data_IF_075584677267
#
_entry.id   IF_075584677267
#
_cell.length_a   1.000
_cell.length_b   1.000
_cell.length_c   1.000
_cell.angle_alpha   90.00
_cell.angle_beta   90.00
_cell.angle_gamma   90.00
#
_symmetry.space_group_name_H-M   'P 1'
#
loop_
_entity.id
_entity.type
_entity.pdbx_description
1 polymer ?
#
# COMPACT_ATOMS: atom_id res chain seq x y z
N UNK A 1 -43.32 -13.29 11.03
CA UNK A 1 -43.92 -14.70 12.28
C UNK A 1 -43.84 -14.08 13.58
N UNK A 2 -45.11 -14.65 14.38
CA UNK A 2 -44.97 -14.08 15.90
C UNK A 2 -43.61 -15.32 16.24
N UNK A 3 -43.31 -14.47 17.43
CA UNK A 3 -42.53 -15.12 17.99
C UNK A 3 -43.16 -16.51 18.69
N UNK A 4 -42.30 -17.39 19.08
CA UNK A 4 -42.37 -18.84 19.46
C UNK A 4 -42.56 -19.15 20.99
N UNK A 5 -41.86 -18.22 21.62
CA UNK A 5 -42.07 -18.10 23.22
C UNK A 5 -42.69 -16.89 23.89
N UNK A 6 -44.08 -16.30 24.02
CA UNK A 6 -44.80 -15.08 24.45
C UNK A 6 -44.11 -15.12 25.38
N UNK A 7 -43.75 -13.80 25.89
CA UNK A 7 -43.84 -12.49 25.25
C UNK A 7 -42.24 -12.69 24.14
N UNK A 8 -42.51 -11.52 23.10
CA UNK A 8 -40.84 -11.40 22.34
C UNK A 8 -40.25 -10.72 23.55
N UNK A 9 -39.02 -10.58 22.85
CA UNK A 9 -37.90 -10.09 23.59
C UNK A 9 -37.80 -8.40 22.99
N UNK A 10 -38.56 -7.14 24.13
CA UNK A 10 -38.14 -6.05 23.46
C UNK A 10 -36.94 -5.31 22.94
N UNK A 11 -37.08 -4.22 22.39
CA UNK A 11 -35.98 -3.42 21.45
C UNK A 11 -34.73 -3.75 23.07
N UNK A 12 -35.15 -2.71 24.64
CA UNK A 12 -34.00 -2.55 25.70
C UNK A 12 -33.33 -3.85 25.86
N UNK A 13 -34.26 -5.62 25.81
CA UNK A 13 -33.11 -6.74 26.06
C UNK A 13 -32.74 -6.60 24.96
N UNK A 14 -33.22 -6.53 24.21
CA UNK A 14 -32.16 -7.09 22.53
C UNK A 14 -30.72 -5.90 22.64
N UNK A 15 -31.06 -4.84 23.15
CA UNK A 15 -29.90 -4.16 23.30
C UNK A 15 -28.76 -4.26 24.41
N UNK A 16 -29.57 -4.70 25.37
CA UNK A 16 -28.60 -5.79 26.82
C UNK A 16 -28.00 -6.74 26.18
N UNK A 17 -28.22 -7.48 25.78
CA UNK A 17 -28.01 -8.79 24.67
C UNK A 17 -26.98 -8.92 24.08
N UNK A 18 -26.83 -7.72 23.08
CA UNK A 18 -26.05 -6.94 22.25
C UNK A 18 -24.82 -6.34 22.95
N UNK A 19 -24.65 -5.70 23.89
CA UNK A 19 -24.04 -5.25 25.05
C UNK A 19 -23.22 -6.85 25.86
N UNK A 20 -24.11 -7.94 26.04
CA UNK A 20 -23.37 -9.03 26.61
C UNK A 20 -23.70 -8.98 28.25
N UNK A 21 -24.81 -7.87 28.71
CA UNK A 21 -25.15 -7.77 29.85
C UNK A 21 -26.51 -8.69 30.17
N UNK A 22 -27.44 -9.30 29.34
CA UNK A 22 -28.21 -10.33 29.42
C UNK A 22 -28.22 -11.36 30.27
N UNK A 23 -29.67 -11.32 31.20
CA UNK A 23 -30.24 -11.89 32.01
C UNK A 23 -30.03 -13.49 31.74
N UNK A 24 -29.65 -14.75 32.01
CA UNK A 24 -30.07 -16.08 31.93
C UNK A 24 -30.81 -16.25 30.93
N UNK A 25 -32.08 -16.14 31.12
CA UNK A 25 -33.54 -15.58 31.13
C UNK A 25 -33.61 -15.43 29.54
N UNK A 26 -33.01 -14.22 29.35
CA UNK A 26 -32.95 -13.91 27.87
C UNK A 26 -31.91 -14.89 26.71
N UNK A 27 -31.17 -15.43 27.34
CA UNK A 27 -30.15 -16.35 26.27
C UNK A 27 -31.47 -17.77 26.29
N UNK A 28 -31.72 -17.95 27.46
CA UNK A 28 -33.06 -19.78 27.05
C UNK A 28 -33.50 -18.78 26.20
N UNK A 29 -34.36 -17.56 26.04
CA UNK A 29 -35.69 -17.46 25.11
C UNK A 29 -34.73 -17.42 23.59
N UNK A 30 -33.65 -17.03 23.07
CA UNK A 30 -32.82 -16.69 22.11
C UNK A 30 -32.49 -18.21 21.81
N UNK A 31 -32.16 -18.87 22.50
CA UNK A 31 -32.46 -20.43 21.93
C UNK A 31 -33.57 -21.05 22.05
N UNK A 32 -34.63 -20.77 22.21
CA UNK A 32 -36.37 -21.30 21.87
C UNK A 32 -37.06 -20.87 21.18
N UNK A 33 -36.38 -19.42 20.49
CA UNK A 33 -36.92 -18.54 19.86
C UNK A 33 -36.33 -18.20 18.30
N UNK A 34 -36.25 -19.08 17.20
CA UNK A 34 -35.73 -18.53 15.86
C UNK A 34 -35.80 -17.00 15.86
N UNK A 35 -37.37 -16.48 16.03
CA UNK A 35 -37.53 -15.10 15.15
C UNK A 35 -37.02 -13.86 16.19
N UNK A 36 -36.55 -14.50 17.44
CA UNK A 36 -36.18 -13.25 18.42
C UNK A 36 -34.44 -13.72 17.97
N UNK A 37 -33.97 -14.73 17.57
CA UNK A 37 -32.53 -15.03 16.98
C UNK A 37 -32.28 -14.09 16.03
N UNK A 38 -33.23 -14.42 15.27
CA UNK A 38 -32.80 -13.45 13.87
C UNK A 38 -32.94 -12.10 14.20
N UNK A 39 -33.89 -11.58 14.76
CA UNK A 39 -33.81 -9.99 15.58
C UNK A 39 -32.76 -9.90 15.94
N UNK A 40 -31.97 -10.31 17.07
CA UNK A 40 -31.12 -10.21 17.47
C UNK A 40 -29.78 -9.78 16.38
N UNK A 41 -29.70 -11.10 15.30
CA UNK A 41 -28.59 -10.97 14.70
C UNK A 41 -28.56 -9.98 13.51
N UNK A 42 -30.15 -8.97 13.28
CA UNK A 42 -30.38 -7.94 13.16
C UNK A 42 -30.02 -6.95 13.19
N UNK A 43 -30.39 -6.71 14.27
CA UNK A 43 -29.44 -5.80 15.81
C UNK A 43 -28.12 -5.79 16.03
N UNK A 44 -27.45 -6.49 15.87
CA UNK A 44 -25.77 -6.82 15.48
C UNK A 44 -25.45 -6.18 14.26
N UNK A 45 -26.06 -6.69 12.84
CA UNK A 45 -25.44 -5.96 11.87
C UNK A 45 -25.60 -4.95 11.48
N UNK A 46 -26.50 -4.71 12.03
CA UNK A 46 -27.16 -3.35 12.08
C UNK A 46 -26.19 -2.59 12.97
N UNK A 47 -25.44 -2.41 14.37
CA UNK A 47 -24.85 -2.08 15.15
C UNK A 47 -23.59 -2.04 14.67
N UNK A 48 -22.69 -3.19 14.20
CA UNK A 48 -21.66 -3.29 13.76
C UNK A 48 -21.39 -2.05 12.75
N UNK A 49 -22.39 -2.36 11.53
CA UNK A 49 -22.81 -0.77 10.31
C UNK A 49 -22.41 0.01 11.31
N UNK A 50 -23.18 0.62 11.82
CA UNK A 50 -22.82 2.39 12.84
C UNK A 50 -21.85 2.02 13.28
N UNK A 51 -21.01 1.46 14.42
CA UNK A 51 -20.00 1.65 14.50
C UNK A 51 -18.58 1.25 13.72
N UNK A 52 -18.95 0.39 12.53
CA UNK A 52 -17.59 0.44 11.61
C UNK A 52 -17.62 2.09 10.55
N UNK A 53 -18.95 2.45 10.61
CA UNK A 53 -19.27 4.10 9.78
C UNK A 53 -18.90 5.49 10.42
N UNK A 54 -19.14 5.03 11.82
CA UNK A 54 -19.34 6.31 12.71
C UNK A 54 -18.12 6.17 13.73
N UNK A 55 -17.46 5.37 14.03
CA UNK A 55 -16.05 5.23 14.68
C UNK A 55 -14.86 6.02 14.00
N UNK A 56 -14.87 6.34 13.05
CA UNK A 56 -14.03 7.03 12.57
C UNK A 56 -14.68 8.38 11.73
N UNK A 57 -15.71 9.02 11.88
CA UNK A 57 -16.46 9.87 11.28
C UNK A 57 -16.07 10.98 11.78
N UNK A 58 -15.19 12.05 12.68
CA UNK A 58 -14.05 12.74 13.06
C UNK A 58 -12.99 12.56 13.12
N UNK A 59 -12.69 11.42 12.87
CA UNK A 59 -10.78 11.02 12.84
C UNK A 59 -10.41 11.81 11.56
N UNK A 60 -9.37 12.46 11.84
CA UNK A 60 -8.67 12.76 10.59
C UNK A 60 -8.31 11.22 9.56
N UNK A 61 -7.97 11.59 8.37
CA UNK A 61 -7.65 10.10 7.68
C UNK A 61 -6.30 9.77 8.11
N UNK A 62 -6.23 8.30 7.58
CA UNK A 62 -4.31 7.48 7.59
C UNK A 62 -3.66 8.70 7.02
N UNK A 63 -4.12 9.40 6.02
CA UNK A 63 -2.76 9.79 5.23
C UNK A 63 -2.74 11.32 5.56
N UNK A 64 -3.45 11.60 6.27
CA UNK A 64 -3.49 12.85 7.37
C UNK A 64 -2.51 12.84 8.78
N UNK A 65 -2.58 11.71 9.11
CA UNK A 65 -1.71 11.62 10.12
C UNK A 65 -0.44 11.02 9.83
N UNK A 66 -0.11 10.31 8.32
CA UNK A 66 0.82 10.33 8.31
C UNK A 66 1.89 11.70 7.37
N UNK A 67 1.51 12.04 6.90
CA UNK A 67 1.68 13.76 6.38
C UNK A 67 1.76 14.59 8.15
N UNK A 68 1.22 14.55 9.10
CA UNK A 68 1.45 14.75 10.73
C UNK A 68 2.71 14.15 10.83
N UNK A 69 3.03 12.96 11.11
CA UNK A 69 4.46 12.32 11.59
C UNK A 69 5.24 12.75 10.38
N UNK A 70 5.32 12.65 9.60
CA UNK A 70 6.42 13.07 8.57
C UNK A 70 6.50 14.82 8.50
N UNK A 71 6.04 15.38 9.09
CA UNK A 71 5.96 16.75 9.39
C UNK A 71 5.75 17.87 8.03
N UNK A 72 4.91 17.23 6.94
CA UNK A 72 4.94 17.90 5.51
C UNK A 72 3.49 18.19 5.98
N UNK A 73 2.62 18.60 6.32
CA UNK A 73 1.48 19.13 7.00
C UNK A 73 1.89 20.93 6.82
N UNK A 74 0.54 21.33 6.21
CA UNK A 74 0.69 23.22 6.90
C UNK A 74 0.52 23.13 8.31
N UNK A 75 0.84 24.12 8.95
CA UNK A 75 0.41 24.47 10.06
C UNK A 75 -0.82 25.32 10.74
N UNK A 76 -2.03 24.83 9.52
CA UNK A 76 -3.54 24.79 10.03
C UNK A 76 -3.66 23.23 10.17
N UNK A 77 -3.74 22.87 9.30
CA UNK A 77 -3.68 21.21 9.09
C UNK A 77 -3.16 20.62 10.37
N UNK A 78 -1.98 20.36 10.86
CA UNK A 78 -1.28 20.29 12.05
C UNK A 78 -1.63 20.40 13.16
N UNK A 79 -2.49 21.86 13.44
CA UNK A 79 -2.76 22.19 14.54
C UNK A 79 -4.51 21.65 14.72
N UNK A 80 -5.11 21.32 13.76
CA UNK A 80 -6.47 20.53 13.84
C UNK A 80 -5.86 19.18 14.11
N UNK A 81 -4.93 18.25 13.64
CA UNK A 81 -4.55 16.72 13.48
C UNK A 81 -4.09 16.52 15.35
N UNK A 82 -3.32 17.77 15.77
CA UNK A 82 -2.74 17.61 16.89
C UNK A 82 -3.89 17.57 18.18
N UNK A 83 -4.93 18.56 17.81
CA UNK A 83 -5.64 18.69 18.91
C UNK A 83 -6.74 17.41 18.53
N UNK A 84 -7.17 16.76 17.59
CA UNK A 84 -7.70 15.72 17.55
C UNK A 84 -6.70 14.58 18.13
N UNK A 85 -5.55 14.51 18.07
CA UNK A 85 -4.94 13.16 19.01
C UNK A 85 -4.47 13.43 20.36
N UNK A 86 -5.35 14.72 20.99
CA UNK A 86 -4.87 14.85 22.35
C UNK A 86 -6.51 14.20 22.73
N UNK A 87 -7.16 13.95 22.29
CA UNK A 87 -8.91 13.65 22.32
C UNK A 87 -8.86 11.80 21.93
N UNK A 88 -8.34 11.74 21.03
CA UNK A 88 -8.63 10.20 20.43
C UNK A 88 -7.36 9.69 20.53
N UNK A 89 -8.19 8.45 21.47
CA UNK A 89 -6.90 7.55 21.42
C UNK A 89 -7.03 6.12 20.88
N UNK A 90 -7.44 5.99 19.66
CA UNK A 90 -7.39 5.50 18.28
C UNK A 90 -6.60 6.21 17.29
N UNK A 91 -6.40 7.49 17.14
CA UNK A 91 -5.67 8.18 16.59
C UNK A 91 -4.17 7.90 16.70
N UNK A 92 -3.95 7.90 18.13
CA UNK A 92 -2.91 8.28 18.99
C UNK A 92 -2.17 6.77 18.78
N UNK A 93 -2.74 5.60 18.57
CA UNK A 93 -2.45 4.54 18.68
C UNK A 93 -1.83 3.81 16.88
N UNK A 94 -2.56 4.51 16.17
CA UNK A 94 -2.25 4.68 14.83
C UNK A 94 -1.03 5.58 14.39
N UNK A 95 -0.61 6.69 15.20
CA UNK A 95 0.78 7.42 14.64
C UNK A 95 1.88 6.75 15.79
N UNK A 96 1.39 6.12 17.00
CA UNK A 96 2.59 5.04 17.52
C UNK A 96 3.32 3.93 16.78
N UNK A 97 1.97 2.89 16.20
CA UNK A 97 2.11 1.56 14.86
C UNK A 97 3.06 2.30 14.04
N UNK A 98 2.77 3.83 13.22
CA UNK A 98 3.16 4.03 12.27
C UNK A 98 5.18 4.33 12.64
N UNK A 99 5.23 5.03 13.58
CA UNK A 99 6.41 5.10 14.24
C UNK A 99 6.90 4.01 14.48
N UNK A 100 6.71 2.89 14.90
CA UNK A 100 6.96 1.51 15.39
C UNK A 100 7.68 1.07 13.85
N UNK A 101 7.09 1.39 13.06
CA UNK A 101 6.71 0.14 11.81
C UNK A 101 8.45 1.15 11.21
N UNK A 102 8.28 2.23 10.93
CA UNK A 102 9.11 3.31 10.50
C UNK A 102 10.74 3.04 11.37
N UNK A 103 10.25 2.57 12.68
CA UNK A 103 12.05 2.85 13.26
C UNK A 103 12.56 1.09 13.32
N UNK A 104 11.50 0.30 13.20
CA UNK A 104 11.99 -0.88 12.85
C UNK A 104 12.73 -1.55 11.78
N UNK A 105 13.01 -0.67 11.03
CA UNK A 105 13.88 -0.76 10.11
C UNK A 105 15.61 -1.05 10.77
N UNK A 106 16.28 -2.20 10.39
CA UNK A 106 17.60 -2.59 10.99
C UNK A 106 18.76 -1.84 10.66
N UNK A 107 19.33 -1.49 12.20
CA UNK A 107 20.19 0.02 12.04
C UNK A 107 21.86 -1.60 11.78
N UNK A 108 21.86 -1.41 10.44
CA UNK A 108 23.22 -1.29 9.37
C UNK A 108 23.57 -0.01 8.66
N UNK A 109 23.87 0.96 9.59
CA UNK A 109 24.82 1.54 8.85
C UNK A 109 26.20 1.42 8.99
N UNK A 110 26.94 0.68 8.21
CA UNK A 110 28.59 1.14 7.78
C UNK A 110 28.27 1.84 7.03
N UNK A 111 28.06 3.63 7.47
CA UNK A 111 28.42 5.01 7.10
C UNK A 111 29.94 4.80 6.08
N UNK A 112 30.07 4.83 4.37
CA UNK A 112 31.19 5.07 3.87
C UNK A 112 31.25 6.76 4.42
N UNK A 113 32.68 6.92 4.84
CA UNK A 113 32.78 8.19 4.99
C UNK A 113 32.50 9.34 4.26
N UNK A 114 31.84 10.43 4.22
CA UNK A 114 31.34 11.42 3.55
C UNK A 114 32.98 12.70 3.04
N UNK A 115 33.50 11.99 1.83
CA UNK A 115 34.99 12.71 1.32
C UNK A 115 33.85 13.95 1.02
N UNK A 116 33.80 15.22 1.41
CA UNK A 116 33.66 16.55 0.83
C UNK A 116 34.59 16.47 -0.76
N UNK A 117 33.59 16.14 -1.62
CA UNK A 117 33.97 17.07 -3.11
C UNK A 117 33.10 17.78 -2.80
N UNK A 118 33.75 19.35 -3.47
CA UNK A 118 33.29 20.95 -3.56
C UNK A 118 32.37 20.67 -4.57
N UNK A 119 31.31 21.00 -4.36
CA UNK A 119 30.13 21.51 -5.44
C UNK A 119 30.51 22.40 -6.23
N UNK A 120 30.71 21.93 -7.62
CA UNK A 120 30.42 22.47 -9.31
C UNK A 120 29.04 21.96 -9.65
N UNK A 121 28.16 22.49 -9.79
CA UNK A 121 26.70 22.07 -10.29
C UNK A 121 27.31 22.17 -11.97
N UNK A 122 27.26 21.25 -12.61
CA UNK A 122 25.59 21.50 -13.97
C UNK A 122 24.69 21.22 -13.78
N UNK A 123 23.55 21.21 -14.74
CA UNK A 123 22.62 20.20 -14.62
C UNK A 123 22.55 19.81 -15.84
N UNK A 124 23.23 18.27 -14.83
CA UNK A 124 23.42 17.21 -15.91
C UNK A 124 21.97 16.13 -15.64
N UNK A 125 20.87 15.68 -16.22
CA UNK A 125 19.84 14.88 -15.74
C UNK A 125 20.81 13.64 -14.57
N UNK A 126 20.29 13.84 -13.25
CA UNK A 126 20.42 12.87 -12.78
C UNK A 126 20.07 11.45 -12.99
N UNK A 127 20.86 10.41 -12.63
CA UNK A 127 20.52 9.06 -12.96
C UNK A 127 20.49 8.62 -11.41
N UNK A 128 19.43 8.39 -10.76
CA UNK A 128 19.02 7.74 -9.36
C UNK A 128 18.55 5.87 -9.81
N UNK A 129 19.46 5.15 -8.81
CA UNK A 129 19.79 4.03 -9.54
C UNK A 129 18.24 3.22 -8.17
N UNK A 130 17.68 3.00 -8.54
CA UNK A 130 16.38 2.27 -7.53
C UNK A 130 16.61 1.21 -6.71
N UNK A 131 16.15 1.53 -5.89
CA UNK A 131 16.29 0.49 -4.70
C UNK A 131 15.31 -0.81 -4.41
N UNK A 132 15.77 -1.89 -4.82
CA UNK A 132 14.85 -2.99 -4.97
C UNK A 132 14.55 -3.09 -3.63
N UNK A 133 13.00 -3.03 -3.38
CA UNK A 133 12.19 -3.49 -2.38
C UNK A 133 12.50 -4.97 -1.88
N UNK A 134 13.11 -5.82 -1.29
CA UNK A 134 12.58 -6.84 -0.95
C UNK A 134 11.40 -7.11 -0.36
N UNK A 135 10.40 -8.20 -1.24
CA UNK A 135 9.25 -8.71 -1.31
C UNK A 135 9.44 -10.03 -0.11
N UNK A 136 9.21 -9.91 1.75
CA UNK A 136 8.46 -11.09 1.76
C UNK A 136 7.17 -12.01 1.39
N UNK A 137 7.89 -12.60 0.87
CA UNK A 137 6.92 -14.06 -0.10
C UNK A 137 5.58 -13.77 0.98
N UNK A 138 4.50 -13.50 0.63
CA UNK A 138 3.46 -13.61 1.50
C UNK A 138 3.02 -14.97 0.55
N UNK A 139 2.52 -16.04 1.83
CA UNK A 139 2.00 -17.46 1.72
C UNK A 139 0.60 -17.54 0.99
N UNK A 140 0.13 -16.64 0.14
CA UNK A 140 -0.65 -16.93 -0.81
C UNK A 140 -0.95 -16.12 -2.20
N UNK A 141 -0.85 -17.13 -2.77
CA UNK A 141 -1.08 -16.90 -4.11
C UNK A 141 -1.07 -18.01 -5.14
N UNK A 142 -1.43 -19.01 -5.53
CA UNK A 142 -1.82 -19.60 -6.53
C UNK A 142 -2.05 -19.34 -8.09
N UNK A 143 -0.89 -19.07 -9.03
CA UNK A 143 -1.25 -19.09 -9.85
C UNK A 143 -0.25 -17.60 -10.98
N UNK A 144 0.26 -16.96 -10.38
CA UNK A 144 1.61 -16.11 -11.19
C UNK A 144 2.86 -16.76 -10.64
N UNK A 145 3.59 -17.01 -11.69
CA UNK A 145 4.62 -17.95 -11.50
C UNK A 145 6.09 -17.05 -10.93
N UNK A 146 6.37 -15.57 -10.38
CA UNK A 146 7.02 -14.71 -10.07
C UNK A 146 6.28 -13.28 -9.62
N UNK A 147 6.75 -13.11 -7.73
CA UNK A 147 6.96 -12.34 -7.92
C UNK A 147 6.88 -10.94 -8.28
N UNK A 148 6.75 -9.99 -8.47
CA UNK A 148 6.78 -8.78 -9.18
C UNK A 148 7.75 -8.19 -8.50
N UNK A 149 8.93 -7.89 -9.44
CA UNK A 149 9.80 -7.14 -9.13
C UNK A 149 9.26 -5.50 -9.03
N UNK A 150 9.67 -4.89 -7.16
CA UNK A 150 9.32 -3.42 -7.09
C UNK A 150 10.54 -3.00 -6.58
N UNK A 151 10.91 -1.70 -7.53
CA UNK A 151 11.63 -0.92 -7.28
C UNK A 151 11.61 0.77 -6.66
N UNK A 152 12.22 1.22 -5.91
CA UNK A 152 11.87 2.89 -5.47
C UNK A 152 12.80 3.45 -5.32
N UNK A 153 12.98 5.10 -6.42
CA UNK A 153 13.93 6.05 -6.40
C UNK A 153 12.66 7.58 -6.13
N UNK A 154 13.23 8.08 -5.54
CA UNK A 154 12.65 9.52 -5.63
C UNK A 154 11.43 10.05 -5.50
N UNK A 155 10.94 8.76 -4.50
CA UNK A 155 9.02 8.81 -4.60
C UNK A 155 8.32 7.98 -5.65
N UNK A 156 9.08 7.71 -6.66
CA UNK A 156 8.64 6.78 -7.24
C UNK A 156 8.82 5.30 -7.68
N UNK A 157 7.68 4.87 -7.35
CA UNK A 157 7.51 3.14 -7.24
C UNK A 157 7.29 2.33 -8.76
N UNK A 158 8.18 2.01 -9.00
CA UNK A 158 8.49 0.89 -10.35
C UNK A 158 8.13 -0.55 -10.53
N UNK A 159 7.24 -0.89 -10.69
CA UNK A 159 6.70 -2.24 -10.42
C UNK A 159 7.07 -3.08 -11.60
N UNK A 160 7.47 -4.21 -11.65
CA UNK A 160 7.98 -4.75 -13.34
C UNK A 160 7.79 -6.67 -13.22
N UNK A 161 7.06 -6.97 -13.91
CA UNK A 161 6.72 -8.72 -14.55
C UNK A 161 7.53 -8.76 -15.10
N UNK A 162 7.72 -10.17 -15.53
CA UNK A 162 8.22 -10.80 -16.27
C UNK A 162 7.86 -11.78 -16.68
N UNK A 163 6.68 -11.71 -18.09
CA UNK A 163 6.09 -12.79 -18.95
C UNK A 163 7.42 -13.75 -19.41
N UNK A 164 6.99 -14.76 -19.56
CA UNK A 164 7.60 -15.85 -20.76
C UNK A 164 6.77 -16.06 -21.92
N UNK A 165 7.08 -16.31 -22.71
CA UNK A 165 6.61 -16.47 -24.24
C UNK A 165 6.70 -17.44 -24.57
N UNK A 166 6.13 -18.24 -25.54
CA UNK A 166 6.10 -19.66 -25.75
C UNK A 166 7.54 -20.37 -26.90
N UNK A 167 8.37 -18.98 -27.10
CA UNK A 167 9.78 -19.05 -27.79
C UNK A 167 11.01 -18.94 -27.02
N UNK A 168 11.02 -19.08 -25.53
CA UNK A 168 11.73 -18.86 -24.73
C UNK A 168 12.51 -17.32 -24.41
N UNK A 169 11.74 -16.42 -24.95
CA UNK A 169 11.67 -15.11 -24.78
C UNK A 169 10.81 -14.91 -23.60
N UNK A 170 11.18 -13.41 -23.38
CA UNK A 170 10.84 -13.07 -21.82
C UNK A 170 9.77 -11.66 -22.86
N UNK A 171 8.87 -11.23 -22.07
CA UNK A 171 8.08 -10.00 -22.14
C UNK A 171 8.49 -9.24 -20.98
N UNK A 172 9.06 -7.74 -21.01
CA UNK A 172 9.12 -7.17 -19.77
C UNK A 172 7.49 -6.40 -19.91
N UNK A 173 6.59 -6.27 -18.72
CA UNK A 173 5.60 -5.13 -18.52
C UNK A 173 6.29 -4.93 -17.10
N UNK A 174 5.82 -3.46 -16.91
CA UNK A 174 5.84 -2.64 -15.80
C UNK A 174 4.83 -1.12 -15.79
N UNK A 175 5.15 -0.84 -14.15
CA UNK A 175 4.30 -0.04 -14.00
C UNK A 175 4.60 0.96 -13.35
N UNK A 176 4.46 2.71 -13.41
CA UNK A 176 5.37 3.48 -12.80
C UNK A 176 4.22 4.26 -11.77
N UNK A 177 3.99 4.32 -10.59
CA UNK A 177 3.48 5.05 -9.54
C UNK A 177 4.15 6.17 -9.31
N UNK A 178 4.27 7.40 -9.22
CA UNK A 178 4.95 8.47 -8.87
C UNK A 178 3.88 9.57 -8.22
N UNK A 179 4.33 10.49 -7.16
CA UNK A 179 3.21 12.08 -7.01
C UNK A 179 2.81 12.37 -8.10
N UNK A 180 3.83 12.80 -8.97
CA UNK A 180 3.79 13.58 -10.07
C UNK A 180 3.59 12.44 -11.38
N UNK A 181 2.17 11.52 -11.67
CA UNK A 181 2.57 10.69 -12.78
C UNK A 181 2.72 11.60 -14.04
N UNK A 182 2.27 12.49 -14.03
CA UNK A 182 1.97 13.44 -15.82
C UNK A 182 3.63 13.82 -16.12
N UNK A 183 4.63 13.71 -15.31
CA UNK A 183 6.25 13.76 -15.57
C UNK A 183 6.41 12.59 -16.32
N UNK A 184 5.86 11.58 -15.84
CA UNK A 184 6.35 10.26 -16.52
C UNK A 184 5.69 9.99 -17.57
N UNK A 185 4.63 10.46 -18.22
CA UNK A 185 3.83 10.37 -19.48
C UNK A 185 4.70 10.60 -20.49
N UNK A 186 4.74 9.37 -21.27
CA UNK A 186 6.12 9.34 -22.85
C UNK A 186 7.24 9.26 -22.58
N UNK A 187 7.75 9.29 -20.65
CA UNK A 187 9.13 8.87 -20.30
C UNK A 187 9.82 7.46 -21.45
N UNK A 188 10.82 7.41 -22.10
CA UNK A 188 11.68 6.27 -22.41
C UNK A 188 12.09 5.38 -21.45
N UNK A 189 11.05 4.14 -21.94
CA UNK A 189 11.99 3.02 -21.22
C UNK A 189 12.66 2.63 -22.02
N UNK A 190 14.28 2.13 -21.61
CA UNK A 190 15.39 1.40 -22.34
C UNK A 190 15.56 -0.18 -21.26
N UNK A 191 15.68 -1.33 -22.19
CA UNK A 191 16.09 -2.34 -21.89
C UNK A 191 17.19 -2.71 -22.81
N UNK A 192 18.49 -2.83 -21.73
CA UNK A 192 19.83 -3.16 -21.66
C UNK A 192 20.39 -4.46 -21.43
N UNK A 193 20.99 -5.03 -22.51
CA UNK A 193 21.83 -6.42 -22.00
C UNK A 193 23.51 -6.49 -22.41
N UNK A 194 24.28 -6.81 -21.43
CA UNK A 194 25.62 -6.31 -21.48
C UNK A 194 26.39 -4.86 -22.74
N UNK A 195 25.32 -3.89 -22.37
CA UNK A 195 25.68 -2.28 -22.61
C UNK A 195 24.78 -2.51 -23.66
N UNK A 196 23.90 -3.27 -24.44
CA UNK A 196 23.45 -2.95 -25.88
C UNK A 196 21.93 -2.78 -25.39
N UNK A 197 21.65 -1.99 -25.95
CA UNK A 197 20.13 -1.60 -26.16
C UNK A 197 19.29 -2.70 -27.30
N UNK A 198 18.80 -3.10 -26.32
CA UNK A 198 17.77 -4.85 -27.27
C UNK A 198 16.32 -4.14 -27.25
N UNK A 199 15.59 -3.45 -26.43
CA UNK A 199 13.93 -2.87 -26.65
C UNK A 199 13.94 -1.61 -26.02
N UNK A 200 13.15 -0.58 -26.54
CA UNK A 200 12.81 0.71 -26.00
C UNK A 200 11.13 0.51 -25.90
N UNK A 201 11.00 1.00 -24.70
CA UNK A 201 9.48 1.07 -25.21
C UNK A 201 9.02 2.78 -24.39
N UNK A 202 7.46 3.41 -24.55
CA UNK A 202 6.98 4.48 -23.77
C UNK A 202 6.41 4.00 -22.82
N UNK A 203 6.26 5.17 -21.85
CA UNK A 203 5.08 4.95 -20.76
C UNK A 203 4.08 5.55 -21.33
N UNK A 204 2.94 4.97 -20.92
CA UNK A 204 1.16 5.17 -21.24
C UNK A 204 1.01 6.76 -20.02
N UNK A 205 -0.46 6.90 -20.36
CA UNK A 205 -0.80 7.88 -19.26
C UNK A 205 -1.30 6.86 -18.27
N UNK A 206 -1.63 5.61 -17.96
CA UNK A 206 -1.36 5.20 -17.01
C UNK A 206 -0.58 4.90 -15.79
N UNK A 207 1.02 5.37 -16.79
CA UNK A 207 2.28 4.65 -16.06
C UNK A 207 2.89 3.57 -16.59
N UNK A 208 1.49 2.58 -17.22
CA UNK A 208 2.30 1.66 -18.25
C UNK A 208 3.55 0.95 -19.09
N UNK A 209 3.73 0.12 -19.22
CA UNK A 209 4.69 0.35 -20.50
C UNK A 209 5.00 -1.35 -20.77
N UNK A 210 5.52 -1.52 -21.84
CA UNK A 210 5.91 -3.37 -22.25
C UNK A 210 6.88 -3.58 -23.19
N UNK A 211 8.03 -4.01 -22.75
CA UNK A 211 9.49 -3.92 -23.46
C UNK A 211 9.58 -6.00 -23.78
N UNK A 212 9.75 -5.89 -24.66
CA UNK A 212 9.83 -6.79 -25.76
C UNK A 212 9.29 -7.62 -26.93
N UNK A 213 9.68 -9.39 -27.62
CA UNK A 213 10.47 -9.90 -26.94
C UNK A 213 11.46 -10.09 -26.83
N UNK A 214 12.19 -10.13 -25.84
CA UNK A 214 13.60 -9.96 -25.36
C UNK A 214 14.04 -11.67 -24.91
N UNK A 215 15.82 -11.70 -25.60
CA UNK A 215 16.25 -13.01 -24.45
C UNK A 215 16.44 -13.18 -23.07
N UNK A 216 16.73 -14.43 -22.51
CA UNK A 216 16.88 -14.48 -21.11
C UNK A 216 18.47 -14.18 -20.78
N UNK A 217 18.62 -13.04 -20.34
CA UNK A 217 19.63 -12.58 -20.16
C UNK A 217 19.84 -11.61 -18.63
N UNK A 218 20.94 -11.17 -17.89
CA UNK A 218 21.04 -10.09 -17.00
C UNK A 218 20.58 -8.82 -17.86
N UNK A 219 19.61 -7.77 -17.29
CA UNK A 219 19.09 -6.90 -18.05
C UNK A 219 19.14 -5.60 -16.75
N UNK A 220 19.72 -4.28 -17.69
CA UNK A 220 19.68 -3.41 -17.36
C UNK A 220 17.89 -2.51 -17.71
N UNK A 221 17.24 -1.80 -16.95
CA UNK A 221 16.30 -1.34 -17.19
C UNK A 221 16.79 0.13 -17.07
N UNK A 222 16.07 1.06 -17.60
CA UNK A 222 16.21 2.70 -17.59
C UNK A 222 15.06 3.45 -17.95
N UNK A 223 14.88 4.01 -17.27
CA UNK A 223 13.61 5.00 -17.30
C UNK A 223 13.87 6.76 -17.17
N UNK A 224 13.82 7.25 -18.40
CA UNK A 224 14.10 8.62 -18.72
C UNK A 224 12.99 8.99 -18.88
N UNK A 225 12.70 10.05 -18.58
CA UNK A 225 11.45 10.94 -18.05
C UNK A 225 11.66 11.98 -19.24
N UNK A 226 10.92 12.87 -19.65
CA UNK A 226 11.02 14.17 -19.89
C UNK A 226 11.78 15.58 -19.55
N UNK A 227 11.64 15.69 -18.33
CA UNK A 227 12.57 16.24 -17.70
C UNK A 227 12.55 15.55 -15.89
N UNK A 228 13.78 15.75 -15.35
CA UNK A 228 14.06 15.25 -13.92
C UNK A 228 15.09 14.27 -14.13
N UNK A 229 15.31 13.09 -13.27
CA UNK A 229 15.95 12.24 -13.14
C UNK A 229 15.85 11.11 -14.20
N UNK A 230 16.74 10.43 -14.53
CA UNK A 230 16.28 8.75 -15.05
C UNK A 230 16.44 7.77 -13.56
N UNK A 231 15.24 7.14 -14.13
CA UNK A 231 15.50 5.94 -12.94
C UNK A 231 16.38 4.80 -14.02
N UNK A 232 17.41 4.01 -12.67
CA UNK A 232 17.92 3.10 -13.49
C UNK A 232 17.70 1.79 -12.67
N UNK A 233 16.96 0.59 -13.05
CA UNK A 233 17.27 -0.74 -12.14
C UNK A 233 18.14 -1.25 -12.46
N UNK A 234 19.24 -1.44 -12.13
CA UNK A 234 20.32 -2.42 -12.55
C UNK A 234 20.37 -3.61 -12.09
N UNK A 235 21.12 -5.12 -12.83
CA UNK A 235 20.74 -6.52 -12.80
C UNK A 235 19.62 -7.09 -12.60
N UNK A 236 18.78 -6.49 -13.45
CA UNK A 236 17.36 -7.60 -13.36
C UNK A 236 17.46 -8.90 -13.84
N UNK A 237 18.08 -9.40 -12.58
CA UNK A 237 18.05 -10.83 -12.97
C UNK A 237 16.97 -12.04 -13.51
N UNK A 238 16.62 -11.62 -15.01
CA UNK A 238 15.73 -12.56 -16.01
C UNK A 238 16.28 -14.06 -15.86
N UNK A 239 17.00 -14.58 -15.13
CA UNK A 239 17.15 -15.62 -15.03
C UNK A 239 16.13 -16.61 -14.07
N UNK A 240 15.76 -17.90 -14.57
CA UNK A 240 15.28 -19.07 -14.31
C UNK A 240 13.90 -19.50 -13.27
#
# INVERSE_FOLDING_TARGET
>A
MPCSVPPPLSADQISVLIDGTATPEEHTHLSQCPYCSERLAQARALEQRLVTTLKRWDCPSTQQLGEYHLGVLSAVEERVVRRHLEECALCKAEVEELRQFLATAPDEQEQPQMILVPKTRPHTFGEVIARLIPQRSSLALRGSSREPIVAEADGTTVIVEIERTPNEQIVIVGQIAADEQDGWTGALVEVRQADLLMATARVDDLGGWQCGPLPIAPSTLRITPKEGNSIILPALILAS
#
